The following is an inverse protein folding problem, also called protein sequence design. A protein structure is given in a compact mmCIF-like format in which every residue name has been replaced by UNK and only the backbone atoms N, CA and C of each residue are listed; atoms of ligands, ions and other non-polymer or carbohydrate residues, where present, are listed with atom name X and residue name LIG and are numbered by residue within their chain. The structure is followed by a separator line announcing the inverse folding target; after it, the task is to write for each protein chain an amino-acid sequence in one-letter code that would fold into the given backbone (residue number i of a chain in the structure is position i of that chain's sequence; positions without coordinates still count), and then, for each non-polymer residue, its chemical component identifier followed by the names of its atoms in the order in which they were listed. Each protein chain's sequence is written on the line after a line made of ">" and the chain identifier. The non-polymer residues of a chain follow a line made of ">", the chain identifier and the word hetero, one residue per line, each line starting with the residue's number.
data_IF_340510647645
#
_entry.id   IF_340510647645
#
_cell.length_a   1.000
_cell.length_b   1.000
_cell.length_c   1.000
_cell.angle_alpha   90.00
_cell.angle_beta   90.00
_cell.angle_gamma   90.00
#
_symmetry.space_group_name_H-M   'P 1'
#
loop_
_entity.id
_entity.type
_entity.pdbx_description
1 polymer ?
#
# COMPACT_ATOMS: atom_id res chain seq x y z
N UNK A 1 -13.83 -1.22 16.11
CA UNK A 1 -13.17 0.08 15.78
C UNK A 1 -12.22 -0.04 15.01
N UNK A 2 -12.88 1.63 14.01
CA UNK A 2 -12.12 1.72 12.92
C UNK A 2 -11.12 2.81 12.92
N UNK A 3 -9.57 3.04 12.40
CA UNK A 3 -8.71 3.77 12.66
C UNK A 3 -9.27 5.24 11.45
N UNK A 4 -8.66 6.21 12.66
CA UNK A 4 -8.64 7.78 11.69
C UNK A 4 -8.67 8.00 10.82
N UNK A 5 -7.47 7.37 10.38
CA UNK A 5 -6.87 7.61 9.06
C UNK A 5 -7.39 7.12 8.07
N UNK A 6 -7.59 5.47 8.29
CA UNK A 6 -8.18 4.98 7.12
C UNK A 6 -9.95 5.48 7.01
N UNK A 7 -10.91 5.86 7.60
CA UNK A 7 -12.00 6.34 7.65
C UNK A 7 -11.45 7.88 6.89
N UNK A 8 -10.71 8.78 7.22
CA UNK A 8 -9.95 10.05 6.47
C UNK A 8 -10.14 9.15 4.56
N UNK A 9 -9.52 8.50 4.60
CA UNK A 9 -8.88 8.24 3.18
C UNK A 9 -10.34 7.29 2.67
N UNK A 10 -11.45 6.85 3.09
CA UNK A 10 -11.95 6.28 2.18
C UNK A 10 -13.58 7.26 2.23
N UNK A 11 -13.86 8.62 2.95
CA UNK A 11 -14.38 9.38 3.07
C UNK A 11 -14.29 10.67 3.50
N UNK A 12 -12.87 11.30 2.98
CA UNK A 12 -12.77 12.86 2.79
C UNK A 12 -12.36 13.29 4.71
N UNK A 13 -10.90 13.77 4.66
CA UNK A 13 -11.34 13.89 6.31
C UNK A 13 -12.53 14.89 6.97
N UNK A 14 -12.95 15.63 5.97
CA UNK A 14 -14.20 16.70 6.81
C UNK A 14 -15.03 15.53 7.06
N UNK A 15 -15.90 14.79 6.36
CA UNK A 15 -17.19 13.77 6.65
C UNK A 15 -16.71 13.22 7.99
N UNK A 16 -15.45 12.70 7.51
CA UNK A 16 -14.76 11.85 9.10
C UNK A 16 -14.98 12.69 10.78
N UNK A 17 -14.89 14.18 10.75
CA UNK A 17 -14.99 15.38 11.31
C UNK A 17 -16.39 15.42 11.55
N UNK A 18 -16.97 15.51 10.80
CA UNK A 18 -18.51 15.56 10.66
C UNK A 18 -19.12 14.51 11.46
N UNK A 19 -18.62 13.31 12.25
CA UNK A 19 -18.62 12.42 12.30
C UNK A 19 -18.86 12.30 14.33
N UNK A 20 -18.37 14.25 14.48
CA UNK A 20 -19.05 14.19 16.09
C UNK A 20 -20.56 14.69 16.05
N UNK A 21 -21.36 14.73 14.78
CA UNK A 21 -22.72 14.62 14.46
C UNK A 21 -23.73 13.55 14.92
N UNK A 22 -24.49 13.56 15.86
CA UNK A 22 -25.07 12.37 16.36
C UNK A 22 -26.29 12.17 15.60
N UNK A 23 -26.31 11.52 15.16
CA UNK A 23 -27.61 10.68 14.54
C UNK A 23 -28.89 10.56 15.56
N UNK A 24 -30.09 11.85 15.46
CA UNK A 24 -30.98 12.40 16.77
C UNK A 24 -32.07 11.10 16.60
N UNK A 25 -32.01 10.46 15.37
CA UNK A 25 -33.02 8.89 16.10
C UNK A 25 -32.66 7.96 16.88
N UNK A 26 -31.47 7.62 16.14
CA UNK A 26 -30.43 6.53 16.84
C UNK A 26 -29.43 7.21 17.79
N UNK A 27 -28.52 7.93 18.13
CA UNK A 27 -28.28 8.53 19.41
C UNK A 27 -26.42 7.67 18.95
N UNK A 28 -26.45 7.14 17.60
CA UNK A 28 -25.10 6.87 17.18
C UNK A 28 -24.39 7.71 16.08
N UNK A 29 -23.06 7.77 16.39
CA UNK A 29 -22.32 8.64 15.61
C UNK A 29 -22.08 7.36 14.34
N UNK A 30 -21.92 8.42 12.47
CA UNK A 30 -22.31 7.64 11.56
C UNK A 30 -20.44 6.29 10.99
N UNK A 31 -19.85 7.19 11.71
CA UNK A 31 -18.87 5.90 12.15
C UNK A 31 -18.00 4.83 13.56
N UNK A 32 -19.48 5.15 14.77
CA UNK A 32 -18.95 4.76 15.79
C UNK A 32 -17.44 5.65 16.50
N UNK A 33 -17.13 5.06 17.55
CA UNK A 33 -15.72 5.20 18.27
C UNK A 33 -14.81 5.85 17.15
N UNK A 34 -14.16 6.85 16.90
CA UNK A 34 -13.15 6.86 16.16
C UNK A 34 -11.70 6.74 17.13
N UNK A 35 -11.07 5.31 17.12
CA UNK A 35 -9.45 5.85 17.84
C UNK A 35 -9.00 7.11 16.64
N UNK A 36 -8.58 8.38 17.35
CA UNK A 36 -7.80 9.21 17.52
C UNK A 36 -6.74 8.62 17.99
N UNK A 37 -5.12 8.95 17.22
CA UNK A 37 -4.21 8.69 18.02
C UNK A 37 -3.11 9.89 17.86
N UNK A 38 -2.86 10.64 19.04
CA UNK A 38 -2.37 11.93 18.78
C UNK A 38 -1.15 12.28 18.35
N UNK A 39 -0.84 13.34 17.55
CA UNK A 39 -0.39 13.89 16.25
C UNK A 39 1.47 13.18 16.91
N UNK A 40 2.17 12.92 17.94
CA UNK A 40 3.23 12.62 18.53
C UNK A 40 3.41 10.86 18.27
N UNK A 41 2.44 10.33 18.43
CA UNK A 41 2.28 9.04 17.79
C UNK A 41 2.56 8.67 16.48
N UNK A 42 3.56 8.62 15.54
CA UNK A 42 4.15 7.94 14.38
C UNK A 42 3.54 6.98 14.33
N UNK A 43 3.00 6.23 13.38
CA UNK A 43 2.88 4.86 13.06
C UNK A 43 4.22 4.73 12.25
N UNK A 44 4.70 3.45 13.03
CA UNK A 44 5.97 2.49 12.31
C UNK A 44 5.51 1.37 11.77
N UNK A 45 5.64 1.53 10.16
CA UNK A 45 5.47 0.91 9.27
C UNK A 45 6.50 -0.33 8.94
N UNK A 46 6.41 -1.88 8.69
CA UNK A 46 7.38 -2.59 8.51
C UNK A 46 6.83 -3.17 6.76
N UNK A 47 7.88 -2.78 5.84
CA UNK A 47 7.65 -2.94 4.17
C UNK A 47 9.01 -3.67 3.84
N UNK A 48 9.08 -3.94 2.77
CA UNK A 48 10.48 -4.38 1.88
C UNK A 48 10.78 -2.86 1.15
N UNK A 49 11.68 -3.14 1.00
CA UNK A 49 12.31 -1.70 0.37
C UNK A 49 12.64 -2.30 -1.29
N UNK A 50 11.76 -1.91 -1.79
CA UNK A 50 11.40 -2.30 -3.46
C UNK A 50 12.49 -1.49 -4.63
N UNK A 51 12.53 -0.62 -3.90
CA UNK A 51 13.37 0.71 -5.05
C UNK A 51 14.34 1.39 -3.89
N UNK A 52 15.94 1.93 -4.15
CA UNK A 52 17.00 3.16 -3.95
C UNK A 52 16.91 3.84 -4.34
N UNK A 53 17.48 5.16 -3.73
CA UNK A 53 17.73 6.22 -4.49
C UNK A 53 18.80 6.18 -5.58
N UNK A 54 18.24 6.48 -6.47
CA UNK A 54 18.82 6.67 -8.03
C UNK A 54 18.17 5.41 -8.93
N UNK A 55 16.99 4.66 -8.80
CA UNK A 55 16.11 3.26 -9.27
C UNK A 55 15.28 4.48 -10.24
N UNK A 56 14.85 4.03 -11.14
CA UNK A 56 13.47 3.95 -11.72
C UNK A 56 12.58 2.63 -11.55
N UNK A 57 12.21 2.71 -11.34
CA UNK A 57 10.37 2.00 -10.77
C UNK A 57 9.68 2.20 -11.81
N UNK A 58 9.20 0.77 -12.41
CA UNK A 58 7.60 1.11 -12.92
C UNK A 58 6.94 -0.37 -12.00
N UNK A 59 5.55 -0.61 -12.51
CA UNK A 59 4.76 -1.56 -12.24
C UNK A 59 3.91 -1.90 -13.04
N UNK A 60 3.97 -3.02 -14.03
CA UNK A 60 3.23 -3.61 -15.24
C UNK A 60 2.60 -4.85 -14.96
N UNK A 61 1.62 -4.83 -14.93
CA UNK A 61 0.28 -5.73 -14.89
C UNK A 61 0.73 -6.66 -13.63
N UNK A 62 1.30 -5.60 -12.20
CA UNK A 62 1.50 -6.51 -10.54
C UNK A 62 3.23 -7.21 -10.80
N UNK A 63 3.74 -7.16 -11.89
CA UNK A 63 5.18 -7.30 -11.83
C UNK A 63 5.95 -5.95 -11.64
N UNK A 64 7.21 -5.85 -10.66
CA UNK A 64 7.52 -4.50 -10.55
C UNK A 64 9.08 -4.57 -11.34
N UNK A 65 9.51 -3.45 -12.05
CA UNK A 65 10.77 -3.24 -12.85
C UNK A 65 11.31 -2.58 -11.91
N UNK A 66 12.26 -2.76 -11.93
CA UNK A 66 13.70 -1.82 -11.68
C UNK A 66 14.82 -1.37 -12.89
N UNK A 67 14.65 0.19 -12.99
CA UNK A 67 15.55 0.11 -14.49
C UNK A 67 15.41 -0.90 -15.58
N UNK A 68 14.17 -1.04 -15.60
CA UNK A 68 13.66 -1.97 -16.61
C UNK A 68 14.25 -3.37 -16.58
N UNK A 69 14.53 -3.98 -15.91
CA UNK A 69 14.67 -4.94 -15.05
C UNK A 69 13.56 -5.84 -14.40
N UNK A 70 12.77 -7.19 -14.52
CA UNK A 70 11.76 -7.67 -13.43
C UNK A 70 12.54 -7.93 -12.08
N UNK A 71 12.01 -7.07 -11.28
CA UNK A 71 12.89 -7.40 -9.71
C UNK A 71 12.17 -9.21 -9.64
N UNK A 72 12.57 -9.66 -8.63
CA UNK A 72 12.32 -11.01 -8.12
C UNK A 72 11.18 -10.59 -7.26
N UNK A 73 10.08 -11.67 -7.61
CA UNK A 73 8.94 -11.43 -6.61
C UNK A 73 9.15 -12.18 -5.55
N UNK A 74 8.76 -11.44 -4.22
CA UNK A 74 9.39 -12.60 -3.19
C UNK A 74 8.28 -13.64 -2.78
N UNK A 75 8.42 -14.78 -2.41
CA UNK A 75 7.69 -15.81 -2.13
C UNK A 75 6.22 -15.88 -1.23
N UNK A 76 6.13 -15.15 -0.60
CA UNK A 76 5.30 -14.58 0.18
C UNK A 76 4.63 -13.67 -0.65
N UNK A 77 4.71 -13.27 -1.33
CA UNK A 77 4.16 -12.14 -1.92
C UNK A 77 2.77 -12.34 -2.38
N UNK A 78 1.59 -11.85 -1.97
CA UNK A 78 0.16 -11.92 -2.05
C UNK A 78 -0.53 -10.63 -3.07
N UNK A 79 -1.34 -11.25 -3.78
CA UNK A 79 -2.43 -10.50 -4.51
C UNK A 79 -3.98 -10.75 -4.42
N UNK A 80 -5.11 -10.19 -4.81
CA UNK A 80 -5.97 -10.01 -4.46
C UNK A 80 -6.83 -11.24 -5.70
N UNK A 81 -7.20 -12.25 -5.47
CA UNK A 81 -7.74 -13.10 -6.21
C UNK A 81 -8.44 -13.29 -6.21
N UNK A 82 -10.06 -13.82 -7.25
CA UNK A 82 -10.75 -14.21 -7.55
C UNK A 82 -10.87 -15.86 -7.34
N UNK A 83 -11.52 -16.43 -6.52
CA UNK A 83 -11.93 -17.88 -6.63
C UNK A 83 -13.22 -18.22 -6.51
N UNK A 84 -13.75 -18.95 -7.92
CA UNK A 84 -15.30 -19.79 -7.88
C UNK A 84 -14.81 -20.93 -7.56
N UNK A 85 -16.06 -21.76 -6.83
CA UNK A 85 -16.42 -22.97 -6.24
C UNK A 85 -17.39 -23.93 -7.23
N UNK A 86 -18.12 -25.14 -6.82
CA UNK A 86 -19.20 -25.48 -8.01
C UNK A 86 -20.13 -25.50 -6.86
N UNK A 87 -20.10 -25.11 -5.76
CA UNK A 87 -21.47 -25.02 -5.21
C UNK A 87 -20.94 -25.53 -3.92
N UNK A 88 -19.83 -26.28 -3.92
CA UNK A 88 -19.24 -26.31 -2.74
C UNK A 88 -18.61 -25.95 -1.81
N UNK A 89 -18.92 -24.79 -0.82
CA UNK A 89 -18.05 -24.31 -0.34
C UNK A 89 -16.78 -24.31 0.82
N UNK A 90 -15.55 -23.72 0.76
CA UNK A 90 -14.05 -23.94 1.21
C UNK A 90 -14.41 -24.21 2.52
N UNK A 91 -13.90 -25.50 2.90
CA UNK A 91 -13.63 -26.16 4.10
C UNK A 91 -12.74 -24.61 4.73
N UNK A 92 -13.27 -24.23 5.98
CA UNK A 92 -12.79 -23.00 6.53
C UNK A 92 -11.81 -23.55 7.39
N UNK A 93 -11.15 -24.35 7.44
CA UNK A 93 -10.31 -25.45 8.24
C UNK A 93 -9.01 -25.36 7.48
N UNK A 94 -9.65 -25.66 6.01
CA UNK A 94 -8.28 -25.88 5.17
C UNK A 94 -7.38 -24.45 4.98
N UNK A 95 -8.69 -23.49 4.88
CA UNK A 95 -7.71 -21.86 4.93
C UNK A 95 -7.26 -21.72 6.04
N UNK A 96 -7.74 -21.97 7.09
CA UNK A 96 -6.34 -21.71 8.39
C UNK A 96 -5.58 -22.86 8.21
N UNK A 97 -5.23 -24.05 7.79
CA UNK A 97 -3.87 -24.85 7.35
C UNK A 97 -3.28 -24.34 6.30
N UNK A 98 -3.41 -23.47 5.76
CA UNK A 98 -2.69 -22.81 4.63
C UNK A 98 -2.39 -21.55 4.88
N UNK A 99 -2.86 -20.68 6.30
CA UNK A 99 -2.48 -19.47 6.66
C UNK A 99 -3.31 -18.06 5.55
N UNK A 100 -4.25 -18.92 5.10
CA UNK A 100 -5.26 -17.84 4.17
C UNK A 100 -6.22 -17.24 5.06
N UNK A 101 -6.12 -15.85 5.51
CA UNK A 101 -6.31 -15.10 6.86
C UNK A 101 -7.11 -13.87 6.43
N UNK A 102 -6.88 -13.65 4.90
CA UNK A 102 -7.46 -12.22 4.47
C UNK A 102 -8.33 -12.45 2.81
N UNK A 103 -9.55 -12.04 2.94
CA UNK A 103 -11.03 -11.87 2.38
C UNK A 103 -11.97 -13.41 3.16
N UNK A 104 -12.80 -13.59 1.72
CA UNK A 104 -13.71 -14.41 2.21
C UNK A 104 -14.79 -13.90 1.19
N UNK A 105 -15.90 -15.22 1.59
CA UNK A 105 -17.45 -15.08 0.48
C UNK A 105 -17.90 -13.59 0.17
N UNK A 106 -17.79 -14.18 -1.41
CA UNK A 106 -18.58 -12.61 -1.93
C UNK A 106 -19.95 -12.28 -1.29
N UNK A 107 -20.28 -11.34 -0.95
CA UNK A 107 -21.91 -11.18 -0.40
C UNK A 107 -22.91 -11.34 -1.02
N UNK A 108 -23.12 -11.30 -2.28
CA UNK A 108 -24.26 -12.01 -2.88
C UNK A 108 -23.78 -13.10 -3.96
N UNK A 109 -22.71 -13.89 -3.62
CA UNK A 109 -22.61 -15.00 -4.15
C UNK A 109 -21.90 -15.91 -3.49
N UNK A 110 -22.75 -16.77 -2.82
CA UNK A 110 -21.77 -17.92 -1.49
C UNK A 110 -21.03 -18.52 -2.06
N UNK A 111 -20.59 -18.78 -3.46
CA UNK A 111 -19.56 -19.66 -4.26
C UNK A 111 -18.63 -19.40 -4.45
N UNK A 112 -18.39 -17.42 -4.77
CA UNK A 112 -17.73 -17.29 -5.28
C UNK A 112 -16.78 -16.05 -3.85
N UNK A 113 -15.65 -16.03 -4.01
CA UNK A 113 -14.58 -15.68 -3.18
C UNK A 113 -13.19 -14.83 -3.15
N UNK A 114 -13.45 -13.72 -2.68
CA UNK A 114 -11.87 -12.55 -2.78
C UNK A 114 -10.92 -13.16 -1.45
N UNK A 115 -9.63 -13.93 -1.79
CA UNK A 115 -8.72 -13.64 -1.03
C UNK A 115 -7.19 -12.92 -1.36
N UNK A 116 -6.64 -13.18 -0.66
CA UNK A 116 -5.49 -12.44 -0.74
C UNK A 116 -4.30 -13.45 -0.60
N UNK A 117 -3.93 -13.80 -1.69
CA UNK A 117 -2.80 -15.29 -1.59
C UNK A 117 -2.13 -15.12 -2.33
N UNK A 118 -0.78 -16.20 -1.90
CA UNK A 118 0.42 -16.30 -2.16
C UNK A 118 0.49 -17.18 -3.86
N UNK A 119 1.10 -16.68 -4.73
CA UNK A 119 1.23 -18.04 -5.96
C UNK A 119 0.87 -19.55 -5.65
N UNK A 120 1.73 -20.03 -4.63
CA UNK A 120 1.48 -21.20 -4.34
C UNK A 120 0.49 -21.47 -3.55
N UNK A 121 -0.62 -20.49 -2.75
CA UNK A 121 -1.48 -21.08 -1.98
C UNK A 121 -2.91 -20.47 -3.06
N UNK A 122 -2.74 -19.93 -4.00
CA UNK A 122 -3.57 -19.85 -5.42
C UNK A 122 -3.72 -20.91 -6.56
N UNK A 123 -2.57 -21.99 -6.57
CA UNK A 123 -2.47 -22.97 -7.37
C UNK A 123 -3.10 -24.06 -6.43
N UNK A 124 -2.77 -23.83 -4.91
CA UNK A 124 -3.12 -25.19 -4.11
C UNK A 124 -4.38 -25.04 -3.96
N UNK A 125 -5.20 -24.06 -3.90
CA UNK A 125 -6.66 -24.06 -4.05
C UNK A 125 -7.00 -24.87 -5.56
N UNK A 126 -6.73 -24.00 -6.25
CA UNK A 126 -7.12 -24.43 -7.59
C UNK A 126 -7.13 -26.05 -7.94
N UNK A 127 -6.51 -26.92 -7.22
CA UNK A 127 -6.22 -28.12 -6.90
C UNK A 127 -7.38 -29.00 -6.42
N UNK A 128 -8.05 -28.06 -5.61
CA UNK A 128 -9.47 -29.00 -4.67
C UNK A 128 -10.31 -29.19 -5.66
N UNK A 129 -10.67 -30.56 -5.23
CA UNK A 129 -12.21 -30.72 -6.64
C UNK A 129 -13.66 -29.56 -6.05
N UNK A 130 -13.81 -28.81 -5.31
CA UNK A 130 -14.41 -28.34 -5.53
C UNK A 130 -14.36 -26.69 -5.97
N UNK A 131 -13.36 -25.99 -6.26
CA UNK A 131 -12.81 -25.26 -6.74
C UNK A 131 -12.55 -25.09 -8.47
N UNK A 132 -13.51 -24.67 -9.16
CA UNK A 132 -13.21 -24.09 -10.40
C UNK A 132 -12.90 -23.67 -11.45
N UNK A 133 -12.52 -22.33 -10.59
CA UNK A 133 -11.87 -21.02 -11.11
C UNK A 133 -10.57 -20.72 -10.29
N UNK A 134 -9.58 -19.88 -10.59
CA UNK A 134 -8.49 -19.08 -9.45
C UNK A 134 -8.06 -18.31 -10.38
N UNK A 135 -7.83 -17.06 -10.35
CA UNK A 135 -6.80 -16.08 -11.00
C UNK A 135 -6.96 -14.80 -10.37
N UNK A 136 -5.97 -14.24 -10.48
CA UNK A 136 -5.63 -12.53 -10.10
C UNK A 136 -6.50 -11.32 -10.11
N UNK A 137 -7.00 -10.75 -9.47
CA UNK A 137 -7.85 -9.38 -10.23
C UNK A 137 -6.80 -8.43 -10.23
N UNK A 138 -6.45 -8.44 -11.59
CA UNK A 138 -5.65 -6.88 -11.96
C UNK A 138 -6.74 -5.88 -12.50
N UNK A 139 -6.10 -4.90 -11.91
CA UNK A 139 -6.97 -3.61 -11.88
C UNK A 139 -6.34 -3.69 -14.01
N UNK A 140 -7.08 -2.59 -14.73
CA UNK A 140 -7.29 -2.67 -15.99
C UNK A 140 -5.60 -1.44 -16.61
N UNK A 141 -4.82 -1.14 -17.39
CA UNK A 141 -3.94 -0.54 -17.50
C UNK A 141 -4.60 0.95 -17.75
N UNK A 142 -4.34 1.93 -17.52
CA UNK A 142 -4.94 3.19 -17.69
C UNK A 142 -5.87 3.66 -16.53
N UNK A 143 -6.63 2.92 -16.04
CA UNK A 143 -7.67 2.80 -15.47
C UNK A 143 -7.12 3.67 -13.95
N UNK A 144 -7.25 5.11 -14.10
CA UNK A 144 -6.87 5.72 -13.01
C UNK A 144 -7.58 4.97 -11.83
N UNK A 145 -6.89 5.49 -10.40
CA UNK A 145 -6.76 4.95 -8.67
C UNK A 145 -6.77 6.50 -7.91
N UNK A 146 -7.60 7.59 -8.17
CA UNK A 146 -6.96 8.23 -7.27
C UNK A 146 -6.65 8.36 -5.98
N UNK A 147 -6.44 7.64 -5.73
CA UNK A 147 -5.75 6.98 -4.35
C UNK A 147 -4.47 6.81 -4.57
N UNK A 148 -3.48 6.84 -5.66
CA UNK A 148 -2.62 6.59 -6.13
C UNK A 148 -1.52 7.34 -6.04
N UNK A 149 -0.26 7.68 -6.07
CA UNK A 149 0.63 8.53 -6.00
C UNK A 149 0.57 9.27 -6.98
N UNK A 150 1.02 9.99 -7.33
CA UNK A 150 1.08 11.24 -7.06
C UNK A 150 -0.29 12.11 -6.60
N UNK A 151 -1.35 11.20 -6.43
CA UNK A 151 -2.93 12.04 -6.54
C UNK A 151 -3.19 13.15 -7.41
N UNK A 152 -2.40 13.08 -8.68
CA UNK A 152 -2.53 13.93 -9.44
C UNK A 152 -3.38 13.53 -11.22
N UNK A 153 -4.10 13.81 -11.78
CA UNK A 153 -4.84 13.09 -12.67
C UNK A 153 -3.54 13.15 -14.03
N UNK A 154 -2.60 14.09 -14.56
CA UNK A 154 -1.43 13.92 -15.16
C UNK A 154 -1.04 12.48 -15.41
N UNK A 155 -1.21 11.78 -13.79
CA UNK A 155 -0.37 10.29 -13.24
C UNK A 155 -1.78 9.25 -13.44
N UNK A 156 -2.43 8.52 -14.68
CA UNK A 156 -3.66 7.92 -14.76
C UNK A 156 -2.90 6.59 -14.12
N UNK A 157 -2.56 6.14 -12.74
CA UNK A 157 -1.83 5.13 -12.18
C UNK A 157 -2.81 4.50 -11.86
N UNK A 158 -2.72 3.25 -11.51
CA UNK A 158 -3.22 2.37 -10.24
C UNK A 158 -2.20 1.49 -9.70
N UNK A 159 -2.66 0.45 -8.83
CA UNK A 159 -1.75 -0.71 -8.33
C UNK A 159 -1.24 -1.65 -8.78
N UNK A 160 -1.68 -2.09 -9.74
CA UNK A 160 -0.35 -2.68 -10.82
C UNK A 160 -0.04 -2.11 -12.22
N UNK A 161 -0.52 -1.07 -12.63
CA UNK A 161 0.04 -0.71 -13.55
C UNK A 161 0.28 1.43 -12.84
N UNK A 162 1.98 1.27 -12.65
CA UNK A 162 2.49 2.71 -11.84
C UNK A 162 4.03 2.81 -12.70
N UNK A 163 4.30 4.27 -12.37
CA UNK A 163 5.24 4.68 -13.10
C UNK A 163 5.37 4.73 -14.45
N UNK A 164 6.24 4.73 -15.24
CA UNK A 164 8.08 4.68 -14.42
C UNK A 164 7.81 6.16 -13.61
N UNK A 165 8.79 5.91 -12.53
CA UNK A 165 8.95 6.49 -11.36
C UNK A 165 10.63 6.67 -11.21
N UNK A 166 10.99 7.80 -11.15
CA UNK A 166 12.55 7.66 -10.54
C UNK A 166 12.57 8.15 -9.18
N UNK A 167 13.08 7.64 -8.34
CA UNK A 167 13.68 7.33 -6.65
C UNK A 167 14.58 8.53 -6.72
N UNK A 168 14.49 9.59 -6.45
CA UNK A 168 15.74 10.77 -5.96
C UNK A 168 16.67 10.04 -5.10
N UNK A 169 18.02 10.36 -5.58
CA UNK A 169 19.61 10.52 -4.55
C UNK A 169 19.58 11.83 -4.25
N UNK A 170 20.59 11.59 -3.66
CA UNK A 170 21.10 12.46 -2.70
C UNK A 170 22.28 13.11 -4.06
N UNK A 171 22.27 14.35 -4.15
CA UNK A 171 22.93 15.18 -4.74
C UNK A 171 22.31 14.98 -6.39
N UNK A 172 21.42 14.30 -6.56
CA UNK A 172 20.83 13.76 -8.02
C UNK A 172 20.28 15.43 -8.22
N UNK A 173 20.08 16.00 -9.54
CA UNK A 173 19.39 16.96 -9.98
C UNK A 173 18.69 16.66 -11.08
N UNK A 174 17.22 17.33 -11.06
CA UNK A 174 16.33 16.97 -12.03
C UNK A 174 16.15 18.48 -12.56
N UNK A 175 15.08 18.52 -13.72
CA UNK A 175 14.74 19.91 -14.67
C UNK A 175 13.15 19.85 -13.67
N UNK A 176 12.99 21.52 -12.93
CA UNK A 176 11.88 21.16 -12.44
C UNK A 176 10.54 21.51 -13.71
N UNK A 177 9.24 20.89 -13.82
CA UNK A 177 8.49 21.36 -15.08
C UNK A 177 7.00 21.03 -14.11
N UNK A 178 5.67 21.82 -14.57
CA UNK A 178 4.45 21.69 -13.95
C UNK A 178 4.05 20.34 -14.08
N UNK A 179 4.57 19.33 -15.31
CA UNK A 179 4.44 18.13 -15.21
C UNK A 179 4.66 16.99 -13.89
N UNK A 180 6.04 17.81 -14.35
CA UNK A 180 6.68 16.47 -12.78
C UNK A 180 6.67 16.55 -11.37
N UNK A 181 6.29 17.94 -11.10
CA UNK A 181 6.27 18.74 -9.87
C UNK A 181 4.96 18.08 -8.99
N UNK A 182 4.29 17.46 -9.61
CA UNK A 182 3.18 16.45 -8.51
C UNK A 182 3.74 15.16 -7.99
N UNK A 183 5.06 14.47 -8.68
CA UNK A 183 5.51 13.52 -8.35
C UNK A 183 6.96 14.06 -7.01
N UNK A 184 7.48 15.18 -7.47
CA UNK A 184 8.54 15.66 -6.25
C UNK A 184 8.37 16.82 -5.39
N UNK A 185 7.13 17.24 -5.74
CA UNK A 185 6.95 18.54 -4.22
C UNK A 185 7.26 17.76 -3.02
N UNK A 186 6.37 16.92 -2.43
CA UNK A 186 6.61 16.41 -1.30
C UNK A 186 7.95 16.32 -0.58
N UNK A 187 8.59 15.66 -1.73
CA UNK A 187 10.08 15.98 -1.42
C UNK A 187 10.39 16.79 -1.26
N UNK A 188 10.39 17.91 -2.08
CA UNK A 188 11.16 19.53 -2.02
C UNK A 188 10.47 20.35 -0.98
N UNK A 189 9.08 20.59 -0.96
CA UNK A 189 8.60 21.26 0.18
C UNK A 189 8.67 20.71 1.55
N UNK A 190 8.04 19.27 1.57
CA UNK A 190 8.42 18.86 3.38
C UNK A 190 9.36 18.47 3.58
N UNK A 191 9.60 17.18 2.72
CA UNK A 191 10.57 16.31 3.90
C UNK A 191 12.13 17.12 3.30
N UNK A 192 12.31 18.00 2.34
CA UNK A 192 13.47 18.99 2.41
C UNK A 192 13.65 20.38 3.05
N UNK A 193 12.29 20.63 3.19
CA UNK A 193 11.92 21.77 4.49
C UNK A 193 12.12 23.23 3.52
N UNK A 194 11.40 23.53 2.14
CA UNK A 194 11.81 24.25 1.73
C UNK A 194 10.31 25.37 1.26
N UNK A 195 10.13 26.05 0.78
CA UNK A 195 9.05 27.10 0.65
C UNK A 195 8.57 27.03 -0.90
N UNK A 196 7.80 25.87 -1.39
CA UNK A 196 7.68 25.51 -2.89
C UNK A 196 6.17 26.33 -3.13
N UNK A 197 6.53 27.01 -4.33
CA UNK A 197 5.25 27.80 -4.94
C UNK A 197 4.92 27.50 -6.62
N UNK A 198 3.66 27.69 -6.55
CA UNK A 198 3.35 27.81 -8.31
C UNK A 198 3.18 28.77 -8.59
N UNK A 199 3.36 30.22 -9.20
CA UNK A 199 3.16 31.58 -9.24
C UNK A 199 3.02 31.43 -10.82
N UNK A 200 1.93 31.71 -11.94
CA UNK A 200 1.96 32.72 -12.96
C UNK A 200 2.14 31.41 -14.07
N UNK A 201 2.31 30.21 -13.91
CA UNK A 201 3.34 29.14 -14.28
C UNK A 201 4.70 28.72 -14.36
N UNK A 202 4.78 29.79 -13.40
CA UNK A 202 6.47 30.06 -13.30
C UNK A 202 6.34 28.90 -11.74
N UNK A 203 7.74 27.86 -11.52
CA UNK A 203 7.91 27.20 -9.48
C UNK A 203 8.88 27.92 -9.19
N UNK A 204 8.90 28.43 -8.21
CA UNK A 204 9.57 29.29 -7.10
C UNK A 204 9.50 28.26 -5.96
N UNK A 205 11.12 28.10 -5.73
CA UNK A 205 11.73 27.45 -4.38
C UNK A 205 12.30 28.69 -3.58
N UNK A 206 11.87 28.56 -2.12
CA UNK A 206 12.24 30.06 -0.91
C UNK A 206 12.38 31.21 -2.07
N UNK A 207 11.29 31.79 -2.28
CA UNK A 207 10.90 32.92 -3.16
C UNK A 207 12.00 32.97 -4.31
N UNK A 208 12.17 32.13 -4.66
CA UNK A 208 13.33 31.92 -6.00
C UNK A 208 12.77 31.65 -7.39
N UNK A 209 12.57 31.67 -8.72
CA UNK A 209 12.49 31.00 -9.41
C UNK A 209 13.11 30.03 -9.89
N UNK A 210 12.51 28.61 -9.93
CA UNK A 210 13.63 27.31 -10.24
C UNK A 210 13.13 26.40 -11.34
N UNK A 211 14.52 26.69 -11.89
CA UNK A 211 13.91 25.65 -13.38
C UNK A 211 14.58 24.12 -13.03
N UNK A 212 15.41 23.89 -11.97
CA UNK A 212 15.56 22.43 -11.01
C UNK A 212 15.69 22.21 -9.87
N UNK A 213 15.99 21.79 -9.06
CA UNK A 213 16.31 20.76 -8.02
C UNK A 213 16.90 20.14 -7.73
N UNK A 214 17.83 20.08 -6.93
CA UNK A 214 18.93 19.14 -6.80
C UNK A 214 19.08 18.92 -4.89
N UNK A 215 18.32 17.17 -5.07
CA UNK A 215 17.82 16.34 -3.60
C UNK A 215 19.10 16.37 -2.82
N UNK A 216 18.55 16.39 -1.60
CA UNK A 216 19.64 17.10 -0.04
C UNK A 216 19.42 15.25 0.39
N UNK A 217 18.73 14.57 0.18
CA UNK A 217 18.49 13.29 0.80
C UNK A 217 18.47 11.97 -0.28
N UNK A 218 18.30 10.79 0.10
CA UNK A 218 18.30 9.88 -0.24
C UNK A 218 16.34 9.36 -0.13
N UNK A 219 16.35 8.95 -1.50
CA UNK A 219 14.58 8.12 -1.56
C UNK A 219 14.42 6.77 -1.91
N UNK A 220 14.01 6.62 -0.90
CA UNK A 220 13.22 4.70 -1.17
C UNK A 220 11.39 4.68 -1.57
N UNK A 221 11.69 3.20 -1.99
CA UNK A 221 9.80 3.01 -2.38
C UNK A 221 9.85 1.50 -1.83
N UNK A 222 9.19 1.68 -0.91
CA UNK A 222 8.41 0.47 0.16
C UNK A 222 7.10 0.10 -0.33
N UNK A 223 7.14 -1.21 -0.26
CA UNK A 223 6.14 -1.83 -0.85
C UNK A 223 5.61 -3.35 0.35
N UNK A 224 4.65 -3.41 0.73
CA UNK A 224 4.23 -4.26 1.44
C UNK A 224 4.23 -5.43 0.36
N UNK A 225 4.53 -7.00 1.14
CA UNK A 225 4.54 -8.28 0.43
C UNK A 225 2.89 -8.96 -0.21
N UNK A 226 1.91 -8.19 0.97
CA UNK A 226 0.28 -8.38 0.10
C UNK A 226 0.28 -7.10 -0.41
N UNK A 227 0.37 -7.31 -1.99
CA UNK A 227 0.39 -6.01 -2.47
C UNK A 227 -1.18 -5.71 -2.57
N UNK A 228 -2.17 -6.22 -2.92
CA UNK A 228 -3.47 -5.49 -2.88
C UNK A 228 -4.24 -4.95 -1.53
N UNK A 229 -3.23 -5.36 -0.42
CA UNK A 229 -4.14 -5.12 1.00
C UNK A 229 -2.46 -4.10 1.39
N UNK A 230 -2.11 -3.79 1.17
CA UNK A 230 -1.00 -2.79 1.76
C UNK A 230 -0.98 -1.26 1.69
N UNK A 231 -1.39 -0.49 2.65
CA UNK A 231 -0.63 1.03 2.44
C UNK A 231 0.84 1.10 2.57
N UNK A 232 1.52 1.33 1.05
CA UNK A 232 2.51 1.92 0.89
C UNK A 232 2.56 2.69 -0.35
N UNK A 233 4.20 2.96 -0.57
CA UNK A 233 4.72 3.93 -1.12
C UNK A 233 3.99 4.32 -2.85
N UNK A 234 3.40 3.47 -3.16
CA UNK A 234 1.69 3.28 -4.20
C UNK A 234 0.96 4.26 -3.89
N UNK A 235 0.88 4.39 -2.44
CA UNK A 235 -0.39 5.32 -2.00
C UNK A 235 0.39 6.39 -1.41
N UNK A 236 1.60 6.51 -0.69
CA UNK A 236 2.22 7.83 -0.25
C UNK A 236 2.92 8.26 -1.03
N UNK A 237 3.78 7.67 -1.98
CA UNK A 237 4.81 8.38 -2.65
C UNK A 237 6.05 7.49 -1.59
N UNK A 238 7.43 8.78 -1.78
CA UNK A 238 8.77 8.25 -1.51
C UNK A 238 8.93 8.94 0.10
N UNK A 239 9.60 7.41 0.74
CA UNK A 239 10.33 7.39 2.30
C UNK A 239 11.67 8.24 1.87
N UNK A 240 12.16 9.68 2.93
CA UNK A 240 13.00 9.85 3.26
C UNK A 240 14.31 9.02 3.85
N UNK A 241 15.44 9.27 3.77
CA UNK A 241 16.67 8.34 4.67
C UNK A 241 16.31 8.41 5.83
N UNK A 242 15.72 10.11 6.66
CA UNK A 242 15.52 10.22 7.87
C UNK A 242 14.32 9.54 8.66
N UNK A 243 13.52 8.89 7.99
CA UNK A 243 11.91 8.19 7.99
C UNK A 243 12.78 7.28 7.96
N UNK A 244 14.28 6.42 8.12
CA UNK A 244 13.74 4.98 8.06
C UNK A 244 14.71 4.42 9.50
N UNK A 245 13.74 4.29 10.06
CA UNK A 245 14.61 3.53 11.37
C UNK A 245 15.35 2.68 11.74
N UNK A 246 14.89 1.60 10.81
CA UNK A 246 15.86 0.23 10.43
C UNK A 246 15.63 -0.64 9.93
N UNK A 247 16.02 -1.61 9.87
CA UNK A 247 15.56 -3.29 9.10
C UNK A 247 15.69 -3.80 10.28
N UNK A 248 14.45 -4.92 10.15
CA UNK A 248 14.00 -6.10 10.73
C UNK A 248 14.52 -7.30 10.29
N UNK A 249 15.32 -7.92 11.38
CA UNK A 249 16.71 -9.07 11.27
C UNK A 249 15.48 -10.58 11.69
N UNK A 250 14.67 -10.26 12.33
CA UNK A 250 14.04 -11.36 12.62
C UNK A 250 12.66 -10.91 13.33
N UNK A 251 11.70 -12.32 13.56
CA UNK A 251 10.37 -12.40 14.21
C UNK A 251 10.68 -12.24 15.57
N UNK A 252 10.10 -11.31 16.43
CA UNK A 252 10.43 -12.12 17.80
C UNK A 252 9.29 -12.09 18.52
N UNK A 253 8.28 -12.02 17.76
CA UNK A 253 6.98 -12.01 18.20
C UNK A 253 5.51 -12.24 17.41
N UNK A 254 4.90 -13.04 17.39
CA UNK A 254 3.91 -12.84 15.82
C UNK A 254 2.12 -13.71 16.93
N UNK A 255 1.61 -13.01 16.88
CA UNK A 255 -0.05 -13.70 17.24
C UNK A 255 -1.00 -13.61 15.95
N UNK A 256 -2.26 -14.52 16.28
CA UNK A 256 -3.33 -14.70 15.09
C UNK A 256 -4.40 -13.82 16.17
N UNK A 257 -5.03 -12.96 15.47
CA UNK A 257 -5.84 -12.28 16.07
C UNK A 257 -7.24 -13.06 15.89
N UNK A 258 -7.10 -14.14 15.06
CA UNK A 258 -8.76 -14.76 14.83
C UNK A 258 -8.69 -15.89 15.73
N UNK A 259 -7.20 -16.21 16.59
CA UNK A 259 -7.69 -17.43 17.63
C UNK A 259 -7.56 -16.88 18.76
N UNK A 260 -7.91 -17.58 19.95
CA UNK A 260 -8.66 -17.66 21.04
C UNK A 260 -6.87 -17.53 21.95
N UNK A 261 -7.12 -17.03 22.82
CA UNK A 261 -5.78 -16.15 23.77
C UNK A 261 -4.43 -17.16 24.08
N UNK A 262 -5.17 -18.77 24.28
CA UNK A 262 -4.13 -19.91 24.30
C UNK A 262 -3.87 -20.27 23.26
N UNK A 263 -4.00 -19.76 22.02
CA UNK A 263 -4.09 -20.47 20.89
C UNK A 263 -3.37 -19.11 19.72
N UNK A 264 -3.35 -17.64 19.97
CA UNK A 264 -3.10 -16.73 19.61
C UNK A 264 -1.39 -16.65 18.73
N UNK A 265 -0.44 -17.40 19.90
CA UNK A 265 0.52 -17.19 19.22
C UNK A 265 0.96 -18.28 18.31
N UNK A 266 1.90 -17.61 17.25
CA UNK A 266 2.24 -18.03 15.84
C UNK A 266 3.65 -18.63 15.87
N UNK A 267 3.69 -20.03 16.82
CA UNK A 267 4.96 -20.38 17.14
C UNK A 267 6.20 -20.58 15.68
N UNK A 268 5.29 -21.06 15.01
CA UNK A 268 5.91 -21.22 13.46
C UNK A 268 6.51 -20.06 13.05
N UNK A 269 6.45 -18.85 13.35
CA UNK A 269 6.74 -17.27 12.97
C UNK A 269 7.76 -17.05 14.00
N UNK A 270 8.02 -16.73 15.09
CA UNK A 270 8.77 -16.81 16.21
C UNK A 270 10.23 -17.35 16.02
N UNK A 271 11.28 -16.23 15.85
CA UNK A 271 12.93 -16.19 15.70
C UNK A 271 12.79 -16.80 14.20
N UNK A 272 11.65 -16.37 13.35
CA UNK A 272 12.21 -16.22 11.86
C UNK A 272 12.79 -15.33 11.44
N UNK A 273 14.69 -15.41 10.98
CA UNK A 273 15.16 -14.57 10.63
C UNK A 273 15.14 -14.33 9.28
N UNK A 274 15.01 -13.06 8.88
CA UNK A 274 14.70 -12.16 7.26
C UNK A 274 16.14 -12.30 6.88
N UNK A 275 16.38 -13.13 6.03
CA UNK A 275 17.36 -12.52 4.61
C UNK A 275 17.54 -11.08 4.35
#
# INVERSE_FOLDING_TARGET
>A
EVSYYELCRQYGRETVWANQIVNPMTGRKLFGDILVRPVDKQENYVKRCIGVAGDTLQVINAQVYINGKPEQNPEERQLKYYVKTNGTPINPKILQKYNITEGGQIADNFNDYYFFLTKKNAEKLKSFANVTDVHPIIATEGTWNTRIFPHDSLYQWNEDFFGPLYIPKKGATIKLTLNNLPLYRRAIDVYENNDLQVKNGMIYINGKPAQSYTFKMNYYFMMGDNRHNSADSRFWGFVPEDHIVGQVKFIWFSTDKDRDLFHAIRWNRLFTYFD
#
